data_IF_794468203315
#
_entry.id   IF_794468203315
#
_cell.length_a   1.000
_cell.length_b   1.000
_cell.length_c   1.000
_cell.angle_alpha   90.00
_cell.angle_beta   90.00
_cell.angle_gamma   90.00
#
_symmetry.space_group_name_H-M   'P 1'
#
loop_
_entity.id
_entity.type
_entity.pdbx_description
1 polymer ?
#
# COMPACT_ATOMS: atom_id res chain seq x y z
N UNK A 1 54.69 32.26 5.55
CA UNK A 1 54.26 32.02 4.79
C UNK A 1 54.16 30.94 3.78
N UNK A 2 55.23 29.92 3.56
CA UNK A 2 54.95 28.46 3.16
C UNK A 2 54.09 27.95 4.12
N UNK A 3 54.11 28.12 5.53
CA UNK A 3 52.88 27.59 6.54
C UNK A 3 51.46 27.96 6.11
N UNK A 4 50.77 28.74 5.80
CA UNK A 4 50.11 29.65 5.58
C UNK A 4 49.54 28.79 4.37
N UNK A 5 49.81 28.87 3.13
CA UNK A 5 50.01 28.27 2.13
C UNK A 5 49.59 26.90 2.26
N UNK A 6 50.57 25.87 2.66
CA UNK A 6 50.34 24.47 3.36
C UNK A 6 48.80 24.32 3.95
N UNK A 7 48.70 25.16 5.04
CA UNK A 7 47.46 24.98 5.54
C UNK A 7 46.43 25.26 4.25
N UNK A 8 46.35 26.24 3.68
CA UNK A 8 45.39 26.75 2.97
C UNK A 8 44.77 25.13 2.01
N UNK A 9 46.10 24.82 1.33
CA UNK A 9 46.02 23.93 0.40
C UNK A 9 45.27 22.34 0.97
N UNK A 10 45.75 21.95 2.51
CA UNK A 10 45.51 20.71 3.12
C UNK A 10 44.02 21.34 3.60
N UNK A 11 43.42 22.41 3.93
CA UNK A 11 42.23 23.17 4.43
C UNK A 11 41.10 22.50 2.98
N UNK A 12 41.50 22.83 1.88
CA UNK A 12 40.48 22.32 0.66
C UNK A 12 40.60 21.19 0.75
N UNK A 13 41.64 19.99 1.04
CA UNK A 13 41.19 18.36 0.81
C UNK A 13 40.71 18.07 2.23
N UNK A 14 40.44 18.82 3.30
CA UNK A 14 40.20 18.46 4.42
C UNK A 14 38.44 18.62 4.66
N UNK A 15 38.04 20.19 3.76
CA UNK A 15 36.97 20.09 3.33
C UNK A 15 36.46 19.31 2.52
N UNK A 16 37.11 18.85 1.65
CA UNK A 16 36.68 18.32 0.29
C UNK A 16 35.98 16.69 1.31
N UNK A 17 37.27 16.12 2.06
CA UNK A 17 36.88 14.97 2.56
C UNK A 17 35.74 14.74 3.72
N UNK A 18 35.80 15.85 4.35
CA UNK A 18 34.72 16.01 5.16
C UNK A 18 33.11 16.26 4.22
N UNK A 19 33.23 16.52 3.30
CA UNK A 19 31.70 17.33 2.76
C UNK A 19 31.46 15.04 1.77
N UNK A 20 32.48 15.02 1.33
CA UNK A 20 32.47 13.31 0.89
C UNK A 20 31.64 12.50 2.49
N UNK A 21 32.70 12.63 3.21
CA UNK A 21 31.56 11.80 4.49
C UNK A 21 30.37 12.24 4.99
N UNK A 22 30.49 12.96 4.75
CA UNK A 22 28.73 13.67 5.26
C UNK A 22 27.74 13.25 4.45
N UNK A 23 27.93 13.42 2.82
CA UNK A 23 27.02 12.93 2.02
C UNK A 23 26.78 11.30 1.84
N UNK A 24 28.25 10.52 2.20
CA UNK A 24 28.09 8.91 2.43
C UNK A 24 27.00 8.91 3.55
N UNK A 25 27.62 9.64 4.52
CA UNK A 25 26.30 9.21 5.78
C UNK A 25 25.33 9.67 5.83
N UNK A 26 24.68 10.71 5.01
CA UNK A 26 23.72 10.90 4.69
C UNK A 26 23.03 9.80 3.63
N UNK A 27 23.51 9.51 2.63
CA UNK A 27 23.22 8.63 1.50
C UNK A 27 22.85 6.91 2.47
N UNK A 28 23.76 6.40 3.52
CA UNK A 28 23.41 5.53 4.48
C UNK A 28 21.96 5.67 5.09
N UNK A 29 21.57 7.08 5.65
CA UNK A 29 21.14 7.24 6.67
C UNK A 29 19.44 7.19 5.34
N UNK A 30 19.33 7.90 4.58
CA UNK A 30 18.03 7.61 3.73
C UNK A 30 18.03 6.29 2.88
N UNK A 31 18.98 5.79 2.90
CA UNK A 31 18.46 4.46 1.49
C UNK A 31 18.43 3.56 3.15
N UNK A 32 18.22 3.78 3.99
CA UNK A 32 18.17 2.45 5.71
C UNK A 32 16.58 3.26 5.85
N UNK A 33 16.15 4.42 5.70
CA UNK A 33 14.60 5.10 6.11
C UNK A 33 13.60 4.37 4.75
N UNK A 34 14.49 4.33 3.70
CA UNK A 34 13.40 4.18 2.46
C UNK A 34 13.53 2.83 2.24
N UNK A 35 14.12 2.00 2.77
CA UNK A 35 14.10 0.76 3.11
C UNK A 35 13.12 -0.08 4.13
N UNK A 36 13.34 0.28 5.34
CA UNK A 36 12.28 0.49 6.25
C UNK A 36 10.97 0.71 5.71
N UNK A 37 10.88 1.74 5.31
CA UNK A 37 9.46 2.38 5.09
C UNK A 37 8.91 1.10 3.88
N UNK A 38 9.74 1.12 2.89
CA UNK A 38 8.71 0.11 1.66
C UNK A 38 8.70 -1.04 2.44
N UNK A 39 9.08 -1.60 3.47
CA UNK A 39 8.76 -3.10 3.90
C UNK A 39 7.51 -2.61 4.72
N UNK A 40 7.54 -1.87 5.55
CA UNK A 40 6.49 -1.50 6.26
C UNK A 40 5.31 -1.14 5.23
N UNK A 41 5.36 -0.76 4.15
CA UNK A 41 4.28 0.10 3.36
C UNK A 41 3.62 -1.71 2.45
N UNK A 42 4.87 -2.43 2.31
CA UNK A 42 4.57 -3.89 1.94
C UNK A 42 3.41 -4.51 3.10
N UNK A 43 3.92 -4.43 4.65
CA UNK A 43 3.47 -5.25 4.69
C UNK A 43 1.73 -4.43 5.65
N UNK A 44 1.80 -2.93 5.57
CA UNK A 44 0.63 -2.52 5.12
C UNK A 44 -0.28 -2.89 4.22
N UNK A 45 0.14 -2.83 3.03
CA UNK A 45 -0.20 -3.08 1.74
C UNK A 45 -1.08 -4.84 1.99
N UNK A 46 -0.18 -5.73 2.22
CA UNK A 46 -0.89 -7.06 2.32
C UNK A 46 -1.66 -7.59 4.18
N UNK A 47 -1.94 -6.60 4.97
CA UNK A 47 -2.71 -6.75 5.71
C UNK A 47 -4.28 -5.92 5.39
N UNK A 48 -3.82 -5.08 4.63
CA UNK A 48 -5.07 -4.07 4.30
C UNK A 48 -5.77 -5.14 2.71
N UNK A 49 -5.21 -5.44 2.48
CA UNK A 49 -5.28 -6.75 1.49
C UNK A 49 -6.58 -7.75 1.94
N UNK A 50 -6.09 -8.29 2.87
CA UNK A 50 -6.62 -9.60 3.91
C UNK A 50 -7.61 -8.86 4.05
N UNK A 51 -7.55 -7.62 4.70
CA UNK A 51 -9.10 -7.34 5.67
C UNK A 51 -9.91 -7.08 4.27
N UNK A 52 -9.76 -6.49 3.36
CA UNK A 52 -10.29 -6.23 2.55
C UNK A 52 -11.26 -7.52 1.68
N UNK A 53 -10.07 -8.55 1.30
CA UNK A 53 -10.71 -9.94 0.64
C UNK A 53 -11.53 -10.09 2.11
N UNK A 54 -11.35 -10.35 3.43
CA UNK A 54 -12.60 -10.73 4.15
C UNK A 54 -13.54 -10.01 4.56
N UNK A 55 -13.54 -8.56 3.91
CA UNK A 55 -15.05 -7.41 3.85
C UNK A 55 -15.10 -8.05 2.94
N UNK A 56 -15.03 -8.48 1.70
CA UNK A 56 -15.65 -8.63 0.37
C UNK A 56 -16.16 -10.12 0.86
N UNK A 57 -15.53 -10.92 1.13
CA UNK A 57 -16.07 -12.28 2.24
C UNK A 57 -17.24 -12.06 2.60
N UNK A 58 -17.14 -11.74 3.84
CA UNK A 58 -18.48 -11.52 4.88
C UNK A 58 -19.67 -10.36 4.05
N UNK A 59 -19.42 -9.90 3.31
CA UNK A 59 -20.85 -9.29 2.47
C UNK A 59 -21.49 -10.17 1.60
N UNK A 60 -20.59 -10.64 0.76
CA UNK A 60 -20.94 -11.74 0.18
C UNK A 60 -21.98 -12.79 0.77
N UNK A 61 -21.21 -13.28 2.02
CA UNK A 61 -22.28 -14.02 2.32
C UNK A 61 -23.36 -13.83 3.18
N UNK A 62 -22.82 -12.35 3.64
CA UNK A 62 -24.39 -12.14 4.31
C UNK A 62 -26.04 -11.52 2.90
N UNK A 63 -25.06 -11.26 1.86
CA UNK A 63 -26.13 -11.22 1.28
C UNK A 63 -26.35 -12.49 0.21
N UNK A 64 -25.74 -13.51 0.48
CA UNK A 64 -26.38 -14.74 -0.44
C UNK A 64 -27.05 -15.35 0.90
N UNK A 65 -27.07 -15.09 2.09
CA UNK A 65 -27.97 -15.89 2.89
C UNK A 65 -29.31 -15.20 2.26
N UNK A 66 -29.35 -13.61 2.90
CA UNK A 66 -30.81 -13.38 2.08
C UNK A 66 -31.59 -13.31 0.84
N UNK A 67 -30.11 -13.82 -0.39
CA UNK A 67 -30.97 -14.02 -1.18
C UNK A 67 -31.11 -12.83 -2.32
N UNK A 68 -30.43 -11.44 -1.21
CA UNK A 68 -30.28 -10.20 -2.40
C UNK A 68 -29.52 -9.02 -2.04
N UNK A 69 -28.98 -8.28 -2.93
CA UNK A 69 -27.87 -7.10 -2.47
C UNK A 69 -28.20 -6.08 -3.16
N UNK A 70 -28.79 -5.49 -1.73
CA UNK A 70 -29.00 -4.06 -2.36
C UNK A 70 -27.88 -2.99 -2.77
N UNK A 71 -28.45 -2.39 -3.90
CA UNK A 71 -27.99 -0.73 -4.49
C UNK A 71 -26.75 -0.67 -4.11
N UNK A 72 -26.61 -0.09 -2.49
CA UNK A 72 -25.66 0.76 -1.93
C UNK A 72 -24.42 -0.56 -1.53
N UNK A 73 -25.62 -1.65 -1.08
CA UNK A 73 -24.49 -2.39 -0.76
C UNK A 73 -23.21 -2.84 -1.68
N UNK A 74 -24.42 -2.74 -2.92
CA UNK A 74 -22.83 -3.17 -4.44
C UNK A 74 -21.85 -2.15 -5.03
N UNK A 75 -22.37 -1.08 -4.44
CA UNK A 75 -21.36 0.15 -4.49
C UNK A 75 -20.50 0.57 -3.50
N UNK A 76 -21.02 -0.02 -2.09
CA UNK A 76 -19.80 -0.10 -1.23
C UNK A 76 -18.32 -0.80 -1.33
N UNK A 77 -19.09 -2.32 -2.24
CA UNK A 77 -18.15 -3.94 -2.30
C UNK A 77 -17.45 -3.12 -3.54
N UNK A 78 -18.05 -2.45 -4.00
CA UNK A 78 -17.43 -2.13 -5.42
C UNK A 78 -15.88 -1.21 -5.36
N UNK A 79 -16.37 -0.18 -4.18
CA UNK A 79 -15.56 0.08 -3.78
C UNK A 79 -13.95 -1.00 -2.86
N UNK A 80 -14.71 -1.37 -2.55
CA UNK A 80 -13.81 -2.82 -1.56
C UNK A 80 -12.61 -3.18 -2.83
N UNK A 81 -13.87 -3.35 -3.95
CA UNK A 81 -12.67 -4.58 -4.62
C UNK A 81 -11.69 -3.80 -5.59
N UNK A 82 -12.37 -2.52 -5.49
CA UNK A 82 -11.12 -1.38 -6.50
C UNK A 82 -10.11 -1.15 -5.41
N UNK A 83 -10.00 -1.17 -3.96
CA UNK A 83 -9.44 -1.01 -3.54
C UNK A 83 -8.24 -2.06 -3.30
N UNK A 84 -8.84 -3.35 -3.34
CA UNK A 84 -8.65 -4.67 -3.05
C UNK A 84 -7.94 -5.39 -4.21
N UNK A 85 -8.21 -4.94 -5.67
CA UNK A 85 -7.66 -5.74 -7.02
C UNK A 85 -6.43 -4.40 -7.29
N UNK A 86 -6.63 -3.07 -6.80
CA UNK A 86 -5.55 -2.33 -6.80
C UNK A 86 -4.05 -2.63 -6.19
N UNK A 87 -4.58 -3.31 -4.98
CA UNK A 87 -3.32 -3.56 -3.88
C UNK A 87 -2.98 -5.02 -4.88
N UNK A 88 -3.10 -5.80 -5.66
CA UNK A 88 -2.60 -7.00 -6.68
C UNK A 88 -3.75 -7.82 -6.22
N UNK A 89 -4.85 -8.08 -5.58
CA UNK A 89 -5.33 -8.94 -4.89
C UNK A 89 -6.07 -9.38 -6.32
N UNK A 90 -6.21 -11.14 -6.57
CA UNK A 90 -6.96 -11.39 -7.49
C UNK A 90 -7.45 -12.91 -7.47
N UNK A 91 -7.86 -13.62 -6.33
CA UNK A 91 -8.39 -14.70 -5.99
C UNK A 91 -9.91 -15.07 -6.52
N UNK A 92 -10.11 -15.83 -5.30
CA UNK A 92 -11.69 -15.73 -4.67
C UNK A 92 -12.37 -14.99 -4.45
N UNK A 93 -12.24 -13.71 -3.87
CA UNK A 93 -13.02 -12.65 -3.69
C UNK A 93 -12.93 -11.92 -4.78
N UNK A 94 -12.01 -11.85 -5.87
CA UNK A 94 -12.99 -11.38 -7.27
C UNK A 94 -14.05 -12.24 -7.95
N UNK A 95 -14.23 -13.77 -7.52
CA UNK A 95 -14.92 -14.41 -8.26
C UNK A 95 -16.36 -13.87 -7.11
N UNK A 96 -16.32 -13.53 -5.78
CA UNK A 96 -17.57 -13.24 -5.29
C UNK A 96 -18.35 -12.11 -5.29
N UNK A 97 -17.35 -11.38 -5.45
CA UNK A 97 -17.63 -9.96 -6.18
C UNK A 97 -18.01 -9.84 -7.18
N UNK A 98 -17.99 -10.71 -8.16
CA UNK A 98 -18.69 -11.19 -9.56
C UNK A 98 -20.26 -11.34 -9.48
N UNK A 99 -20.41 -12.77 -8.51
CA UNK A 99 -21.36 -13.13 -8.32
C UNK A 99 -22.15 -12.60 -7.17
N UNK A 100 -21.98 -11.35 -6.74
CA UNK A 100 -22.77 -10.40 -5.36
C UNK A 100 -23.50 -9.32 -6.35
N UNK A 101 -22.20 -9.12 -7.79
CA UNK A 101 -22.77 -7.96 -8.45
C UNK A 101 -23.87 -8.65 -9.62
N UNK A 102 -23.93 -9.98 -9.50
CA UNK A 102 -24.99 -10.38 -10.33
C UNK A 102 -26.70 -10.71 -9.35
N UNK A 103 -26.01 -10.54 -8.19
CA UNK A 103 -27.43 -11.00 -7.08
C UNK A 103 -28.13 -10.23 -7.27
N UNK A 104 -29.65 -10.29 -6.92
CA UNK A 104 -30.83 -9.24 -7.16
C UNK A 104 -30.89 -8.03 -6.24
N UNK A 105 -31.37 -7.04 -6.78
CA UNK A 105 -31.03 -5.74 -6.02
C UNK A 105 -31.98 -5.28 -4.93
N UNK A 106 -33.03 -6.20 -5.05
CA UNK A 106 -34.53 -6.04 -4.06
C UNK A 106 -34.68 -7.30 -4.02
N UNK A 107 -35.32 -7.88 -2.47
CA UNK A 107 -35.75 -8.95 -1.72
C UNK A 107 -36.58 -9.43 -3.04
N UNK A 108 -36.14 -10.58 -3.24
CA UNK A 108 -37.39 -10.91 -4.48
C UNK A 108 -39.00 -11.30 -3.40
N UNK A 109 -40.15 -10.44 -4.14
CA UNK A 109 -41.19 -10.48 -3.68
C UNK A 109 -41.67 -11.43 -4.54
N UNK A 110 -41.99 -12.94 -3.58
CA UNK A 110 -42.66 -13.80 -3.49
C UNK A 110 -43.96 -13.49 -3.90
N UNK A 111 -44.41 -13.87 -4.92
CA UNK A 111 -45.88 -13.75 -5.29
C UNK A 111 -46.71 -14.75 -5.66
#
# INVERSE_FOLDING_TARGET
MEIIAYIGSHWVEWIFAACLAILTAAWRTVSTRLKVEHEKNEAIGEGVQSLLRESIVSNYNRYNEKGYCPIYAKESVKKLYKAYHDLGGNDVATKLYKELLEMPSERGTEQ
#
